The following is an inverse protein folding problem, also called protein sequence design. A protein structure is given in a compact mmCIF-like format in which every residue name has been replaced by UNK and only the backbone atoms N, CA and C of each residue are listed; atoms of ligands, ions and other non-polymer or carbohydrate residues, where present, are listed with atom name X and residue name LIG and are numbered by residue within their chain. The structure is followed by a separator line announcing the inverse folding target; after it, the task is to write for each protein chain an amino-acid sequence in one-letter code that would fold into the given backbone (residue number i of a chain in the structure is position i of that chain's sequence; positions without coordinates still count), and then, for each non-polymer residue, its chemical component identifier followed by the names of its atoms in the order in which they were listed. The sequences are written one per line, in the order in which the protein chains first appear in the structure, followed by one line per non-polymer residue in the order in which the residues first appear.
data_IF_053335105608
#
_entry.id   IF_053335105608
#
_cell.length_a   1.000
_cell.length_b   1.000
_cell.length_c   1.000
_cell.angle_alpha   90.00
_cell.angle_beta   90.00
_cell.angle_gamma   90.00
#
_symmetry.space_group_name_H-M   'P 1'
#
loop_
_entity.id
_entity.type
_entity.pdbx_description
1 polymer ?
#
# COMPACT_ATOMS: atom_id res chain seq x y z
N UNK A 1 9.46 -18.21 -1.28
CA UNK A 1 8.08 -17.36 -2.12
C UNK A 1 6.94 -17.98 -1.87
N UNK A 2 6.86 -17.20 -0.38
CA UNK A 2 5.37 -18.39 -0.04
C UNK A 2 4.83 -17.48 0.16
N UNK A 3 3.02 -16.83 -0.64
CA UNK A 3 2.65 -15.71 -0.25
C UNK A 3 2.98 -14.47 -1.60
N UNK A 4 3.96 -14.40 -2.62
CA UNK A 4 3.66 -13.98 -3.64
C UNK A 4 2.83 -14.25 -4.75
N UNK A 5 1.59 -13.37 -5.40
CA UNK A 5 1.04 -13.55 -6.47
C UNK A 5 1.15 -12.72 -7.36
N UNK A 6 1.67 -13.33 -8.68
CA UNK A 6 1.53 -12.39 -9.63
C UNK A 6 -0.15 -12.29 -10.42
N UNK A 7 -0.58 -11.06 -10.70
CA UNK A 7 -1.73 -10.61 -11.76
C UNK A 7 -1.27 -10.05 -12.52
N UNK A 8 -2.21 -10.34 -14.24
CA UNK A 8 -1.84 -9.44 -15.10
C UNK A 8 -2.13 -8.40 -14.84
N UNK A 9 -1.51 -7.72 -15.84
CA UNK A 9 -2.42 -6.24 -16.14
C UNK A 9 -1.94 -5.76 -17.46
N UNK A 10 -3.08 -4.97 -17.98
CA UNK A 10 -3.49 -4.54 -19.50
C UNK A 10 -2.82 -3.12 -19.03
N UNK A 11 -1.49 -2.50 -20.30
CA UNK A 11 -1.12 -1.66 -20.67
C UNK A 11 -1.66 -0.75 -21.95
N UNK A 12 -2.26 -0.09 -22.09
CA UNK A 12 -2.70 0.74 -23.00
C UNK A 12 -2.14 2.07 -23.44
N UNK A 13 -1.46 2.07 -24.37
CA UNK A 13 -0.96 3.38 -25.29
C UNK A 13 -2.10 4.53 -24.73
N UNK A 14 -1.26 5.84 -24.08
CA UNK A 14 -2.38 6.96 -24.24
C UNK A 14 -1.71 8.35 -24.91
N UNK A 15 -2.48 9.33 -24.74
CA UNK A 15 -1.05 10.66 -25.56
C UNK A 15 -0.16 10.94 -24.59
N UNK A 16 -0.48 10.99 -22.91
CA UNK A 16 0.41 11.07 -22.17
C UNK A 16 1.06 10.55 -21.20
N UNK A 17 0.71 9.25 -21.69
CA UNK A 17 1.44 7.47 -21.03
C UNK A 17 0.81 6.43 -21.09
N UNK A 18 0.04 5.58 -20.03
CA UNK A 18 -0.23 4.16 -19.88
C UNK A 18 -1.72 4.33 -19.12
N UNK A 19 -2.42 4.43 -19.88
CA UNK A 19 -3.47 3.48 -18.75
C UNK A 19 -3.33 2.20 -18.62
N UNK A 20 -3.57 1.63 -17.37
CA UNK A 20 -3.47 0.53 -16.86
C UNK A 20 -4.91 -0.51 -16.04
N UNK A 21 -5.13 -1.40 -16.55
CA UNK A 21 -6.32 -1.62 -16.67
C UNK A 21 -6.02 -3.26 -15.59
N UNK A 22 -6.20 -3.69 -14.46
CA UNK A 22 -6.39 -4.88 -13.23
C UNK A 22 -7.14 -5.68 -13.07
N UNK A 23 -7.49 -6.40 -14.08
CA UNK A 23 -9.19 -7.49 -15.22
C UNK A 23 -9.50 -8.16 -13.44
N UNK A 24 -8.53 -8.67 -13.00
CA UNK A 24 -8.62 -9.72 -11.40
C UNK A 24 -9.21 -8.85 -10.27
N UNK A 25 -8.88 -7.58 -9.78
CA UNK A 25 -9.68 -6.71 -9.27
C UNK A 25 -10.89 -5.72 -9.34
N UNK A 26 -11.21 -5.19 -10.66
CA UNK A 26 -12.06 -4.50 -11.09
C UNK A 26 -11.37 -3.23 -11.30
N UNK A 27 -10.09 -2.99 -11.05
CA UNK A 27 -9.58 -1.55 -10.78
C UNK A 27 -8.57 -1.31 -11.80
N UNK A 28 -8.85 0.18 -11.87
CA UNK A 28 -7.52 0.58 -13.00
C UNK A 28 -6.90 2.05 -12.06
N UNK A 29 -5.94 2.24 -13.20
CA UNK A 29 -4.68 3.30 -13.24
C UNK A 29 -3.94 3.61 -14.03
N UNK A 30 -2.99 4.70 -13.81
CA UNK A 30 -2.15 5.38 -14.75
C UNK A 30 -0.56 5.45 -14.72
N UNK A 31 0.04 5.79 -15.24
CA UNK A 31 1.68 5.82 -15.41
C UNK A 31 2.42 6.71 -16.53
N UNK A 32 3.12 7.55 -16.67
CA UNK A 32 3.80 8.49 -17.16
C UNK A 32 4.40 7.43 -18.41
N UNK A 33 5.17 6.32 -18.10
CA UNK A 33 5.76 5.43 -18.88
C UNK A 33 5.25 3.84 -18.29
N UNK A 34 6.20 3.06 -19.00
CA UNK A 34 5.51 1.74 -18.92
C UNK A 34 6.56 1.07 -17.39
N UNK A 35 7.25 1.86 -17.17
CA UNK A 35 7.56 1.43 -15.50
C UNK A 35 7.24 2.07 -14.29
N UNK A 36 6.51 3.24 -14.51
CA UNK A 36 6.09 4.11 -13.94
C UNK A 36 4.42 3.51 -13.60
N UNK A 37 4.03 3.04 -14.85
CA UNK A 37 2.55 2.05 -14.86
C UNK A 37 2.57 1.06 -14.32
N UNK A 38 3.63 0.43 -14.64
CA UNK A 38 4.04 -1.18 -13.85
C UNK A 38 4.42 -1.19 -12.15
N UNK A 39 4.71 0.09 -11.59
CA UNK A 39 5.17 0.74 -10.22
C UNK A 39 3.35 0.83 -9.55
N UNK A 40 2.88 1.67 -10.31
CA UNK A 40 1.27 2.20 -10.36
C UNK A 40 0.28 1.18 -10.33
N UNK A 41 0.76 0.06 -10.76
CA UNK A 41 -0.29 -0.82 -10.77
C UNK A 41 0.19 -1.93 -9.25
N UNK A 42 1.58 -2.68 -9.01
CA UNK A 42 1.54 -2.88 -8.18
C UNK A 42 1.28 -2.26 -7.31
N UNK A 43 1.19 -0.83 -7.30
CA UNK A 43 0.78 -0.34 -5.39
C UNK A 43 -1.01 -0.62 -5.48
N UNK A 44 -1.47 -0.27 -6.87
CA UNK A 44 -3.02 -0.37 -6.77
C UNK A 44 -3.69 -1.79 -6.09
N UNK A 45 -2.81 -2.79 -6.85
CA UNK A 45 -3.05 -4.13 -6.63
C UNK A 45 -2.81 -4.36 -4.60
N UNK A 46 -1.50 -3.90 -4.07
CA UNK A 46 -1.27 -4.01 -3.28
C UNK A 46 -2.00 -3.04 -2.02
N UNK A 47 -2.44 -2.29 -2.35
CA UNK A 47 -3.78 -1.25 -1.94
C UNK A 47 -5.33 -2.06 -1.85
N UNK A 48 -5.40 -2.22 -2.46
CA UNK A 48 -6.75 -2.93 -3.20
C UNK A 48 -6.71 -4.20 -2.15
N UNK A 49 -5.80 -4.95 -2.46
CA UNK A 49 -5.29 -6.18 -1.74
C UNK A 49 -5.87 -5.99 -0.36
N UNK A 50 -4.85 -5.41 0.47
CA UNK A 50 -5.30 -5.08 1.57
C UNK A 50 -6.30 -4.35 2.52
N UNK A 51 -6.86 -4.07 1.60
CA UNK A 51 -8.51 -3.25 1.82
C UNK A 51 -9.63 -4.22 2.04
N UNK A 52 -9.41 -5.77 0.77
CA UNK A 52 -10.19 -6.46 0.90
C UNK A 52 -9.97 -7.42 2.02
N UNK A 53 -8.71 -7.23 2.42
CA UNK A 53 -8.19 -8.57 3.77
C UNK A 53 -9.17 -7.44 4.89
N UNK A 54 -9.03 -6.52 4.93
CA UNK A 54 -9.41 -5.84 6.40
C UNK A 54 -11.21 -6.01 5.99
N UNK A 55 -11.64 -5.71 5.28
CA UNK A 55 -12.76 -6.03 5.06
C UNK A 55 -13.42 -7.50 5.33
N UNK A 56 -12.13 -8.89 5.42
CA UNK A 56 -12.90 -9.96 5.73
C UNK A 56 -13.10 -10.51 4.03
N UNK A 57 -12.85 -9.94 3.02
CA UNK A 57 -13.05 -10.78 1.75
C UNK A 57 -11.63 -11.47 1.26
N UNK A 58 -12.32 -12.24 0.44
CA UNK A 58 -10.99 -13.30 0.02
C UNK A 58 -10.25 -12.48 -0.94
N UNK A 59 -9.19 -12.41 -1.50
CA UNK A 59 -8.49 -12.30 -2.57
C UNK A 59 -8.89 -12.96 -4.14
N UNK A 60 -8.82 -12.20 -4.95
CA UNK A 60 -9.41 -13.22 -6.30
C UNK A 60 -7.74 -13.88 -6.47
N UNK A 61 -7.79 -14.61 -7.23
CA UNK A 61 -6.96 -15.46 -8.11
C UNK A 61 -6.07 -15.00 -9.08
N UNK A 62 -5.38 -15.00 -9.37
CA UNK A 62 -4.59 -14.73 -10.27
C UNK A 62 -4.57 -15.38 -12.08
N UNK A 63 -5.52 -14.58 -12.80
CA UNK A 63 -5.79 -14.91 -14.02
C UNK A 63 -4.59 -15.31 -14.88
N UNK A 64 -4.77 -16.76 -15.76
CA UNK A 64 -3.35 -16.91 -16.62
C UNK A 64 -3.21 -16.35 -17.82
N UNK A 65 -4.63 -15.87 -18.64
CA UNK A 65 -4.89 -15.18 -19.48
C UNK A 65 -5.67 -13.96 -19.59
N UNK A 66 -5.55 -13.28 -20.50
CA UNK A 66 -6.46 -12.16 -20.16
C UNK A 66 -6.72 -11.85 -21.96
N UNK A 67 -8.03 -11.58 -22.19
CA UNK A 67 -8.12 -11.30 -23.45
C UNK A 67 -8.05 -9.52 -23.89
N UNK A 68 -8.05 -9.06 -24.79
CA UNK A 68 -7.51 -7.79 -24.88
C UNK A 68 -8.01 -7.37 -26.48
N UNK A 69 -8.70 -6.58 -26.55
CA UNK A 69 -9.19 -6.40 -27.60
C UNK A 69 -8.95 -5.66 -28.66
N UNK A 70 -7.86 -4.46 -28.03
CA UNK A 70 -7.25 -3.85 -28.99
C UNK A 70 -5.41 -4.37 -28.92
N UNK A 71 -4.80 -4.92 -30.19
CA UNK A 71 -3.83 -5.62 -30.54
C UNK A 71 -2.60 -4.93 -30.28
N UNK A 72 -2.64 -3.62 -29.63
CA UNK A 72 -1.50 -2.48 -29.59
C UNK A 72 -1.36 -2.73 -28.03
N UNK A 73 -2.30 -3.39 -26.94
CA UNK A 73 -2.28 -2.81 -26.07
C UNK A 73 -0.90 -4.54 -25.34
N UNK A 74 -0.35 -3.97 -24.32
CA UNK A 74 0.96 -4.94 -23.39
C UNK A 74 -0.32 -5.76 -22.08
N UNK A 75 -0.10 -6.97 -22.47
CA UNK A 75 -0.52 -7.74 -21.50
C UNK A 75 1.02 -8.12 -20.55
N UNK A 76 0.98 -8.00 -19.50
CA UNK A 76 2.43 -8.05 -18.70
C UNK A 76 1.55 -8.61 -17.10
N UNK A 77 2.77 -9.15 -16.57
CA UNK A 77 2.52 -9.56 -14.87
C UNK A 77 3.49 -8.68 -13.70
N UNK A 78 2.17 -8.71 -12.78
CA UNK A 78 3.04 -7.94 -11.57
C UNK A 78 2.44 -8.85 -10.35
N UNK A 79 4.13 -8.70 -10.20
CA UNK A 79 4.33 -10.26 -8.62
C UNK A 79 4.02 -8.75 -7.09
N UNK A 80 3.14 -8.98 -6.69
CA UNK A 80 2.72 -8.53 -5.11
C UNK A 80 2.60 -9.31 -4.48
N UNK A 81 3.32 -9.09 -3.19
CA UNK A 81 3.47 -9.41 -1.88
C UNK A 81 2.32 -8.62 -0.62
N UNK A 82 1.58 -9.65 -0.50
CA UNK A 82 0.60 -8.57 0.17
C UNK A 82 0.84 -8.67 1.83
N UNK A 83 2.01 -9.24 2.00
CA UNK A 83 2.68 -9.42 3.70
C UNK A 83 3.73 -8.04 3.74
N UNK A 84 4.11 -8.50 2.53
CA UNK A 84 5.27 -6.70 2.21
C UNK A 84 4.63 -5.79 2.87
N UNK A 85 3.70 -5.72 1.25
CA UNK A 85 3.14 -4.32 1.20
C UNK A 85 2.01 -4.41 2.07
N UNK A 86 1.51 -5.09 3.22
CA UNK A 86 0.84 -4.52 4.45
C UNK A 86 1.77 -3.78 5.20
N UNK A 87 2.87 -4.22 5.64
CA UNK A 87 3.83 -4.10 6.66
C UNK A 87 4.76 -2.54 5.88
N UNK A 88 4.57 -2.21 4.94
CA UNK A 88 5.32 -1.23 4.29
C UNK A 88 3.82 0.03 4.47
N UNK A 89 2.78 -0.28 4.54
CA UNK A 89 1.88 0.64 4.91
C UNK A 89 1.30 0.25 5.91
N UNK A 90 1.57 -0.42 7.12
CA UNK A 90 1.38 -0.60 8.72
C UNK A 90 2.40 0.34 9.35
N UNK A 91 3.57 0.24 8.63
CA UNK A 91 4.97 0.79 8.98
C UNK A 91 4.63 2.62 8.80
N UNK A 92 4.18 2.82 8.43
CA UNK A 92 3.90 4.48 7.43
C UNK A 92 3.96 5.52 8.92
N UNK A 93 4.72 5.91 9.27
CA UNK A 93 4.59 6.82 10.44
C UNK A 93 3.94 8.50 10.49
N UNK A 94 2.90 8.55 11.14
CA UNK A 94 1.83 8.97 10.96
C UNK A 94 1.82 10.09 12.31
N UNK A 95 2.26 10.96 11.54
CA UNK A 95 2.22 12.79 12.41
C UNK A 95 1.06 13.05 13.52
N UNK A 96 1.03 13.17 14.98
CA UNK A 96 0.00 13.24 16.05
C UNK A 96 -0.05 14.91 16.06
N UNK A 97 -0.46 15.46 16.19
CA UNK A 97 -0.82 17.21 16.82
C UNK A 97 -1.25 16.96 18.21
N UNK A 98 -0.46 17.17 19.35
CA UNK A 98 -0.95 17.60 20.57
C UNK A 98 -1.25 18.54 21.82
N UNK A 99 -1.81 19.00 23.05
CA UNK A 99 -1.52 20.00 23.54
C UNK A 99 -1.34 19.30 24.58
N UNK A 100 -0.18 19.97 25.28
CA UNK A 100 0.62 19.83 26.60
C UNK A 100 0.82 20.98 27.57
N UNK A 101 0.52 20.86 28.83
CA UNK A 101 0.46 22.09 29.58
C UNK A 101 2.26 22.26 29.52
N UNK A 102 2.58 23.84 29.48
CA UNK A 102 4.06 24.53 28.74
C UNK A 102 5.11 23.58 30.02
N UNK A 103 4.70 23.83 31.17
CA UNK A 103 5.76 23.27 32.26
C UNK A 103 6.10 21.79 32.08
N UNK A 104 4.96 20.94 31.57
CA UNK A 104 5.14 19.71 31.34
C UNK A 104 6.09 19.70 30.00
N UNK A 105 6.37 20.19 28.92
CA UNK A 105 7.08 20.56 27.63
C UNK A 105 8.48 20.34 28.09
N UNK A 106 8.71 21.25 29.33
CA UNK A 106 9.92 21.76 29.93
C UNK A 106 10.54 21.13 30.99
N UNK A 107 9.86 20.20 31.26
CA UNK A 107 10.81 19.08 32.50
C UNK A 107 11.20 17.84 31.15
N UNK A 108 10.04 17.37 30.09
CA UNK A 108 10.25 16.98 29.50
C UNK A 108 12.02 17.30 28.29
N UNK A 109 11.75 18.46 27.44
CA UNK A 109 12.69 18.59 27.11
C UNK A 109 13.94 18.51 27.92
N UNK A 110 14.05 19.40 29.15
CA UNK A 110 15.47 19.07 30.21
C UNK A 110 15.51 17.10 30.20
N UNK A 111 15.10 16.44 29.99
CA UNK A 111 15.00 15.25 30.38
C UNK A 111 15.22 14.38 29.49
N UNK A 112 15.14 15.31 27.89
CA UNK A 112 15.65 14.54 26.48
C UNK A 112 14.21 13.32 26.17
N UNK A 113 13.30 14.13 26.50
CA UNK A 113 12.65 12.28 26.34
C UNK A 113 12.26 12.96 24.78
N UNK A 114 11.57 11.55 24.02
CA UNK A 114 12.13 11.27 22.45
C UNK A 114 9.84 11.62 23.20
N UNK A 115 9.44 12.51 22.28
CA UNK A 115 8.24 12.52 22.66
C UNK A 115 7.17 11.59 21.75
N UNK A 116 7.88 11.07 20.40
CA UNK A 116 7.29 9.69 19.53
C UNK A 116 7.04 8.71 19.89
N UNK A 117 8.28 8.13 20.65
CA UNK A 117 8.42 6.87 21.14
C UNK A 117 7.67 6.79 22.72
N UNK A 118 7.83 7.98 23.44
CA UNK A 118 7.13 7.37 24.41
C UNK A 118 5.64 7.60 24.42
N UNK A 119 4.71 8.30 23.37
CA UNK A 119 3.30 8.46 22.96
C UNK A 119 3.38 6.87 22.18
N UNK A 120 3.89 6.47 21.51
CA UNK A 120 4.13 5.03 21.53
C UNK A 120 3.95 4.22 22.15
N UNK A 121 4.96 3.72 23.05
CA UNK A 121 5.12 3.21 24.01
C UNK A 121 3.99 3.07 25.11
N UNK A 122 3.31 4.70 25.36
CA UNK A 122 1.72 5.04 26.37
C UNK A 122 1.13 4.35 25.33
N UNK A 123 0.64 4.25 24.28
CA UNK A 123 -1.00 3.72 23.59
C UNK A 123 -0.44 2.22 23.46
N UNK A 124 0.61 1.50 23.43
CA UNK A 124 1.00 0.00 22.98
C UNK A 124 0.40 -0.47 24.46
N UNK A 125 0.68 0.14 25.71
CA UNK A 125 0.45 -0.35 27.11
C UNK A 125 -1.40 0.12 27.35
N UNK A 126 -2.06 1.01 26.73
CA UNK A 126 -3.31 1.38 26.98
C UNK A 126 -4.25 0.78 25.87
N UNK A 127 -3.24 0.42 25.52
CA UNK A 127 -3.91 -1.06 23.97
C UNK A 127 -3.87 -2.74 24.56
N UNK A 128 -3.17 -2.58 25.52
CA UNK A 128 -2.59 -3.90 25.74
C UNK A 128 -2.01 -4.86 24.79
N UNK A 129 -1.33 -3.98 23.71
CA UNK A 129 -1.08 -4.80 22.61
C UNK A 129 0.75 -4.93 23.02
N UNK A 130 1.23 -5.94 22.52
CA UNK A 130 2.72 -6.60 23.19
C UNK A 130 3.18 -6.22 21.17
N UNK A 131 4.06 -5.16 21.76
CA UNK A 131 4.84 -4.13 20.39
C UNK A 131 6.48 -5.18 20.61
#
# INVERSE_FOLDING_TARGET
MKGVKAFPIVLSKEADGYFVSIPDFGIETQGKDIADAIYMARDAIGLMGIDMQDDGKELPDPSEKVEVDNPRDIITFVDVDFDEYRKKVDNKAVKKNCTIPYWLNVEAEKAGINYSKLLQEAIVLALNLNA
#
